data_IF_859830057829
#
_entry.id   IF_859830057829
#
_cell.length_a   1.000
_cell.length_b   1.000
_cell.length_c   1.000
_cell.angle_alpha   90.00
_cell.angle_beta   90.00
_cell.angle_gamma   90.00
#
_symmetry.space_group_name_H-M   'P 1'
#
loop_
_entity.id
_entity.type
_entity.pdbx_description
1 polymer ?
#
# COMPACT_ATOMS: atom_id res chain seq x y z
N UNK A 1 -21.52 23.55 -14.91
CA UNK A 1 -21.49 23.83 -16.41
C UNK A 1 -19.93 23.84 -16.43
N UNK A 2 -19.72 22.35 -16.79
CA UNK A 2 -18.63 22.00 -17.38
C UNK A 2 -18.21 22.67 -18.93
N UNK A 3 -16.99 23.65 -19.10
CA UNK A 3 -16.61 24.09 -20.44
C UNK A 3 -16.03 22.72 -20.75
N UNK A 4 -15.91 22.36 -22.05
CA UNK A 4 -14.48 21.53 -22.79
C UNK A 4 -13.46 22.55 -22.69
N UNK A 5 -12.42 21.85 -22.73
CA UNK A 5 -10.99 22.58 -23.20
C UNK A 5 -10.59 21.20 -23.87
N UNK A 6 -10.30 22.47 -25.51
CA UNK A 6 -10.07 21.70 -26.54
C UNK A 6 -7.89 21.39 -26.63
N UNK A 7 -7.17 20.70 -26.41
CA UNK A 7 -5.65 21.22 -26.82
C UNK A 7 -5.97 20.52 -28.52
N UNK A 8 -4.45 21.70 -29.28
CA UNK A 8 -4.60 21.29 -30.67
C UNK A 8 -3.69 19.90 -30.83
N UNK A 9 -3.95 19.69 -31.87
CA UNK A 9 -3.36 18.15 -32.81
C UNK A 9 -2.01 18.30 -32.87
N UNK A 10 -1.34 19.43 -32.99
CA UNK A 10 0.61 19.63 -33.27
C UNK A 10 1.63 19.26 -32.32
N UNK A 11 1.36 18.40 -31.47
CA UNK A 11 2.24 18.67 -30.23
C UNK A 11 2.59 16.98 -29.56
N UNK A 12 2.39 15.65 -30.66
CA UNK A 12 2.55 14.68 -30.90
C UNK A 12 4.27 14.36 -31.03
N UNK A 13 4.58 13.99 -30.21
CA UNK A 13 6.43 13.25 -30.49
C UNK A 13 6.20 12.10 -31.18
N UNK A 14 7.03 11.88 -32.57
CA UNK A 14 6.69 10.72 -33.46
C UNK A 14 7.91 9.39 -32.89
N UNK A 15 7.16 8.28 -32.77
CA UNK A 15 7.68 7.16 -31.47
C UNK A 15 8.47 6.14 -32.60
N UNK A 16 9.88 6.27 -32.83
CA UNK A 16 10.60 4.81 -33.17
C UNK A 16 11.12 4.14 -32.05
N UNK A 17 10.87 2.69 -32.20
CA UNK A 17 11.18 1.51 -31.38
C UNK A 17 11.43 1.13 -30.41
N UNK A 18 10.62 -0.32 -30.19
CA UNK A 18 11.40 -1.25 -29.58
C UNK A 18 10.91 -1.53 -28.29
N UNK A 19 10.54 -2.87 -27.93
CA UNK A 19 11.04 -3.42 -27.07
C UNK A 19 10.22 -3.45 -25.89
N UNK A 20 9.13 -4.10 -24.81
CA UNK A 20 8.95 -4.33 -23.78
C UNK A 20 7.95 -2.60 -23.21
N UNK A 21 6.81 -2.25 -24.21
CA UNK A 21 5.74 -1.36 -23.59
C UNK A 21 4.88 -1.92 -22.47
N UNK A 22 4.78 -2.10 -20.76
CA UNK A 22 4.09 -2.28 -20.04
C UNK A 22 3.21 -1.15 -20.46
N UNK A 23 1.31 -1.41 -20.55
CA UNK A 23 0.66 -0.51 -21.06
C UNK A 23 1.13 1.00 -20.47
N UNK A 24 1.31 1.85 -21.61
CA UNK A 24 1.55 3.59 -21.08
C UNK A 24 -0.02 3.51 -20.69
N UNK A 25 -0.48 3.62 -19.36
CA UNK A 25 -1.08 4.40 -19.05
C UNK A 25 -0.49 5.84 -18.28
N UNK A 26 0.48 6.18 -19.26
CA UNK A 26 0.98 7.86 -19.36
C UNK A 26 -0.66 8.62 -18.84
N UNK A 27 -1.02 8.15 -18.25
CA UNK A 27 -2.32 9.67 -17.38
C UNK A 27 -1.68 10.08 -16.54
N UNK A 28 -0.74 11.11 -17.74
CA UNK A 28 0.06 12.38 -16.84
C UNK A 28 -1.43 13.10 -16.14
N UNK A 29 -1.35 12.46 -14.65
CA UNK A 29 -1.69 14.33 -13.89
C UNK A 29 -2.52 14.71 -14.14
N UNK A 30 -3.41 14.14 -14.11
CA UNK A 30 -4.97 14.78 -13.50
C UNK A 30 -5.51 15.04 -12.13
N UNK A 31 -4.90 15.35 -10.95
CA UNK A 31 -5.04 15.20 -9.73
C UNK A 31 -4.53 13.71 -8.97
N UNK A 32 -3.69 13.90 -8.16
CA UNK A 32 -3.46 13.34 -7.12
C UNK A 32 -4.63 12.87 -6.27
N UNK A 33 -5.98 13.11 -6.32
CA UNK A 33 -7.30 12.35 -5.73
C UNK A 33 -7.68 11.55 -6.85
N UNK A 34 -7.25 11.23 -7.98
CA UNK A 34 -8.04 10.64 -8.91
C UNK A 34 -7.51 8.76 -8.73
N UNK A 35 -6.25 8.73 -8.20
CA UNK A 35 -5.10 7.15 -8.17
C UNK A 35 -6.36 6.40 -7.03
N UNK A 36 -6.54 7.08 -5.82
CA UNK A 36 -7.45 6.70 -4.30
C UNK A 36 -8.91 6.21 -4.77
N UNK A 37 -9.66 7.40 -5.67
CA UNK A 37 -10.66 7.03 -6.40
C UNK A 37 -10.92 6.20 -7.47
N UNK A 38 -9.91 5.63 -8.13
CA UNK A 38 -9.37 4.58 -9.41
C UNK A 38 -9.76 3.22 -8.67
N UNK A 39 -9.37 2.78 -7.56
CA UNK A 39 -9.16 1.47 -6.08
C UNK A 39 -10.29 1.42 -6.26
N UNK A 40 -11.25 2.35 -5.54
CA UNK A 40 -12.57 2.13 -5.13
C UNK A 40 -13.73 2.21 -6.78
N UNK A 41 -13.02 2.17 -7.70
CA UNK A 41 -14.05 2.07 -8.85
C UNK A 41 -13.58 0.94 -9.73
N UNK A 42 -12.24 0.16 -9.31
CA UNK A 42 -11.84 -0.89 -9.88
C UNK A 42 -10.95 -1.88 -8.75
N UNK A 43 -11.55 -2.53 -7.78
CA UNK A 43 -11.44 -3.24 -7.54
C UNK A 43 -10.04 -4.70 -7.85
N UNK A 44 -10.25 -4.87 -8.76
CA UNK A 44 -9.05 -5.56 -9.33
C UNK A 44 -7.85 -5.07 -9.46
N UNK A 45 -7.45 -4.08 -9.01
CA UNK A 45 -5.97 -3.33 -9.10
C UNK A 45 -6.09 -3.53 -7.59
N UNK A 46 -5.49 -4.61 -7.52
CA UNK A 46 -4.97 -5.20 -6.46
C UNK A 46 -3.08 -4.93 -6.37
N UNK A 47 -2.97 -4.27 -7.64
CA UNK A 47 -1.34 -4.30 -7.82
C UNK A 47 -1.16 -2.71 -8.23
N UNK A 48 -0.72 -1.80 -7.05
CA UNK A 48 -0.70 -0.21 -7.05
C UNK A 48 1.11 -0.15 -6.91
N UNK A 49 2.04 -1.35 -7.24
CA UNK A 49 3.50 -0.69 -7.01
C UNK A 49 4.19 0.21 -7.98
N UNK A 50 5.16 0.40 -7.92
CA UNK A 50 6.28 1.30 -8.29
C UNK A 50 5.35 2.17 -9.40
N UNK A 51 4.64 3.08 -8.48
CA UNK A 51 3.82 4.23 -8.81
C UNK A 51 4.62 5.41 -8.11
N UNK A 52 4.03 6.13 -7.86
CA UNK A 52 4.30 8.20 -7.24
C UNK A 52 3.35 8.23 -5.70
N UNK A 53 3.03 7.24 -5.51
CA UNK A 53 2.16 7.64 -4.26
C UNK A 53 2.74 8.22 -3.24
N UNK A 54 2.04 9.22 -2.62
CA UNK A 54 2.82 9.98 -1.37
C UNK A 54 1.77 9.88 -0.22
N UNK A 55 0.74 9.74 -0.65
CA UNK A 55 -1.06 8.99 0.82
C UNK A 55 -1.30 8.38 0.57
N UNK A 56 -2.13 7.42 0.92
CA UNK A 56 -3.59 6.64 1.04
C UNK A 56 -4.07 7.70 1.49
N UNK A 57 -5.70 7.81 1.09
CA UNK A 57 -6.65 8.17 1.93
C UNK A 57 -7.28 7.47 2.96
N UNK A 58 -7.77 7.29 3.79
CA UNK A 58 -8.49 7.13 4.99
C UNK A 58 -9.81 6.16 4.30
N UNK A 59 -10.49 6.47 3.20
CA UNK A 59 -11.44 5.81 2.15
C UNK A 59 -11.42 5.07 0.73
N UNK A 60 -9.85 5.29 0.75
CA UNK A 60 -9.39 5.07 -0.55
C UNK A 60 -9.89 2.90 -0.86
N UNK A 61 -10.12 2.36 0.14
CA UNK A 61 -10.47 0.81 0.14
C UNK A 61 -11.75 0.49 0.83
N UNK A 62 -12.73 1.48 1.22
CA UNK A 62 -14.15 1.07 1.60
C UNK A 62 -14.86 0.17 0.87
N UNK A 63 -15.07 -0.68 1.16
CA UNK A 63 -15.82 -1.94 1.04
C UNK A 63 -15.22 -2.57 -0.23
N UNK A 64 -13.94 -2.75 -0.45
CA UNK A 64 -13.53 -3.22 -0.78
C UNK A 64 -13.10 -4.72 -0.62
N UNK A 65 -14.58 -5.65 -0.94
CA UNK A 65 -14.02 -7.33 -0.22
C UNK A 65 -13.84 -8.03 -1.03
N UNK A 66 -13.36 -8.16 -2.56
CA UNK A 66 -12.82 -8.84 -3.32
C UNK A 66 -11.37 -8.90 -3.11
N UNK A 67 -10.63 -8.22 -2.60
CA UNK A 67 -9.28 -8.17 -2.69
C UNK A 67 -8.57 -8.95 -1.09
N UNK A 68 -8.06 -9.85 -1.67
CA UNK A 68 -7.04 -10.92 -1.01
C UNK A 68 -5.53 -10.07 -1.04
N UNK A 69 -5.18 -9.27 -2.15
CA UNK A 69 -3.40 -9.44 -2.10
C UNK A 69 -3.64 -7.52 -2.23
N UNK A 70 -2.99 -7.13 -1.71
CA UNK A 70 -2.53 -5.39 -2.04
C UNK A 70 -0.96 -4.96 -2.02
N UNK A 71 -0.75 -5.05 -3.44
CA UNK A 71 0.79 -4.35 -3.45
C UNK A 71 0.85 -3.22 -3.58
N UNK A 72 1.82 -2.20 -2.54
CA UNK A 72 2.28 -0.86 -2.41
C UNK A 72 3.49 -0.68 -2.41
N UNK A 73 3.91 -1.48 -3.01
CA UNK A 73 5.58 -1.76 -2.84
C UNK A 73 6.34 -0.75 -3.98
N UNK A 74 7.89 -0.04 -3.64
CA UNK A 74 8.47 0.82 -4.70
C UNK A 74 7.04 2.31 -4.74
N UNK A 75 6.34 2.77 -3.72
CA UNK A 75 5.91 4.03 -3.55
C UNK A 75 6.39 5.14 -2.85
N UNK A 76 6.16 5.73 -2.48
CA UNK A 76 6.71 7.35 -1.50
C UNK A 76 5.93 7.49 -0.04
N UNK A 77 5.36 6.47 0.23
CA UNK A 77 3.57 6.59 1.10
C UNK A 77 4.79 6.84 2.57
N UNK A 78 4.48 7.78 3.52
CA UNK A 78 4.92 8.17 4.86
C UNK A 78 4.68 7.91 5.87
N UNK A 79 3.15 7.83 5.55
CA UNK A 79 2.63 7.05 6.63
C UNK A 79 1.00 6.53 5.64
N UNK A 80 0.19 5.58 6.74
CA UNK A 80 -1.00 5.16 6.12
C UNK A 80 -1.81 5.41 7.37
N UNK A 81 -3.04 6.66 6.77
CA UNK A 81 -3.78 6.56 7.88
C UNK A 81 -4.46 5.75 8.44
N UNK A 82 -4.98 5.63 9.69
CA UNK A 82 -5.52 5.26 10.91
C UNK A 82 -7.18 4.56 9.92
N UNK A 83 -7.39 3.71 9.68
CA UNK A 83 -8.58 3.01 9.75
C UNK A 83 -8.62 3.25 7.54
N UNK A 84 -7.67 3.59 7.41
CA UNK A 84 -6.84 3.23 5.70
C UNK A 84 -7.31 1.58 5.24
N UNK A 85 -7.10 0.90 5.77
CA UNK A 85 -7.04 -0.16 5.53
C UNK A 85 -8.56 -1.24 5.68
N UNK A 86 -9.40 -0.67 6.72
CA UNK A 86 -10.59 -1.38 7.50
C UNK A 86 -11.41 -2.05 6.18
N UNK A 87 -11.63 -1.28 5.42
CA UNK A 87 -12.41 -1.94 4.29
C UNK A 87 -12.04 -2.89 3.40
N UNK A 88 -10.96 -3.82 3.25
CA UNK A 88 -10.00 -4.53 3.53
C UNK A 88 -10.45 -6.11 4.11
N UNK A 89 -11.74 -6.64 4.36
CA UNK A 89 -11.85 -7.61 5.41
C UNK A 89 -10.75 -9.05 5.13
N UNK A 90 -11.01 -9.03 3.67
CA UNK A 90 -10.71 -10.52 3.21
C UNK A 90 -8.89 -10.55 2.82
N UNK A 91 -8.00 -9.29 3.06
CA UNK A 91 -6.80 -9.04 2.94
C UNK A 91 -5.94 -10.10 3.13
N UNK A 92 -5.48 -10.90 2.66
CA UNK A 92 -4.63 -11.67 3.23
C UNK A 92 -2.37 -11.43 3.00
N UNK A 93 -2.85 -11.07 1.82
CA UNK A 93 -1.07 -10.26 1.69
C UNK A 93 -1.05 -8.81 1.52
N UNK A 94 -0.31 -7.70 2.12
CA UNK A 94 -0.13 -7.04 2.20
C UNK A 94 1.25 -6.68 1.89
N UNK A 95 1.67 -5.90 0.61
CA UNK A 95 3.08 -5.26 0.47
C UNK A 95 3.29 -4.12 0.48
N UNK A 96 3.82 -3.45 1.70
CA UNK A 96 4.39 -1.75 2.04
C UNK A 96 5.71 -1.97 1.51
N UNK A 97 6.38 -2.42 1.34
CA UNK A 97 7.94 -2.36 1.07
C UNK A 97 8.48 -1.48 0.45
N UNK A 98 9.53 -1.13 0.42
CA UNK A 98 10.20 0.14 -0.35
C UNK A 98 9.34 1.36 -0.09
N UNK A 99 8.74 2.17 0.49
CA UNK A 99 8.29 3.01 0.99
C UNK A 99 9.19 3.96 2.07
N UNK A 100 8.31 5.06 2.61
CA UNK A 100 9.54 6.12 3.26
C UNK A 100 8.75 5.63 4.78
N UNK A 101 7.97 4.26 5.28
CA UNK A 101 7.19 4.34 6.54
C UNK A 101 8.07 4.64 8.20
N UNK A 102 7.75 5.70 8.77
CA UNK A 102 8.67 5.79 9.69
C UNK A 102 8.35 4.99 11.32
N UNK A 103 7.12 4.76 11.42
CA UNK A 103 6.39 4.49 12.29
C UNK A 103 5.48 3.22 12.07
N UNK A 104 5.07 2.28 12.67
CA UNK A 104 4.29 1.45 12.38
C UNK A 104 3.14 1.52 14.09
N UNK A 105 2.01 2.08 13.96
CA UNK A 105 1.16 2.02 14.80
C UNK A 105 -0.08 1.36 15.11
N UNK A 106 -0.77 0.72 16.24
CA UNK A 106 -1.34 -0.30 16.47
C UNK A 106 -2.68 -0.79 15.63
N UNK A 107 -3.32 1.34 15.68
CA UNK A 107 -4.30 0.65 14.59
C UNK A 107 -4.16 0.92 13.15
N UNK A 108 -2.56 0.66 12.48
CA UNK A 108 -2.67 0.73 10.87
C UNK A 108 -3.33 -0.38 10.59
N UNK A 109 -3.38 -1.70 11.20
CA UNK A 109 -3.39 -3.05 10.52
C UNK A 109 -4.81 -3.21 11.05
N UNK A 110 -5.65 -2.04 11.71
CA UNK A 110 -6.80 -2.58 11.92
C UNK A 110 -7.68 -3.37 10.79
N UNK A 111 -9.09 -4.06 11.22
CA UNK A 111 -9.47 -4.58 10.12
C UNK A 111 -8.82 -5.82 9.37
N UNK A 112 -7.65 -6.06 9.01
CA UNK A 112 -6.93 -7.17 8.68
C UNK A 112 -6.71 -8.49 9.63
N UNK A 113 -7.82 -8.65 9.55
CA UNK A 113 -8.20 -10.03 10.37
C UNK A 113 -7.37 -11.79 10.06
N UNK A 114 -7.33 -11.43 8.53
CA UNK A 114 -7.00 -12.24 7.73
C UNK A 114 -5.70 -12.25 7.09
N UNK A 115 -5.58 -11.44 7.81
CA UNK A 115 -3.83 -11.52 7.21
C UNK A 115 -3.09 -12.23 7.27
N UNK A 116 -1.98 -13.11 6.23
CA UNK A 116 -1.03 -13.96 6.33
C UNK A 116 0.62 -13.68 6.48
N UNK A 117 0.26 -12.78 5.28
CA UNK A 117 1.81 -12.28 4.99
C UNK A 117 1.62 -10.52 4.68
N UNK A 118 2.82 -9.90 5.83
CA UNK A 118 3.30 -8.51 5.91
C UNK A 118 4.09 -8.03 5.25
N UNK A 119 4.89 -7.53 4.37
CA UNK A 119 5.85 -6.51 4.14
C UNK A 119 6.25 -4.86 4.32
N UNK A 120 7.26 -4.81 5.32
CA UNK A 120 7.14 -3.61 5.37
C UNK A 120 9.01 -3.51 4.94
N UNK A 121 9.35 -4.34 4.37
CA UNK A 121 10.80 -4.57 3.59
C UNK A 121 11.55 -3.34 3.13
N UNK A 122 12.93 -2.42 3.60
CA UNK A 122 13.24 -1.60 2.91
C UNK A 122 12.52 -0.29 2.94
N UNK A 123 12.03 0.05 4.40
CA UNK A 123 11.37 1.50 4.57
C UNK A 123 12.37 1.77 5.46
N UNK A 124 11.94 3.05 6.40
CA UNK A 124 12.20 3.73 7.34
C UNK A 124 11.97 4.00 8.75
N UNK A 125 11.45 2.51 9.33
CA UNK A 125 10.87 1.98 10.50
C UNK A 125 12.08 2.30 11.89
N UNK A 126 11.77 3.41 12.27
CA UNK A 126 12.27 3.73 13.66
C UNK A 126 11.52 3.02 14.94
N UNK A 127 10.34 2.94 15.16
CA UNK A 127 9.60 2.37 16.08
C UNK A 127 8.15 1.71 15.37
N UNK A 128 8.05 0.18 16.53
CA UNK A 128 6.71 -0.25 16.14
C UNK A 128 6.26 -0.22 16.88
N UNK A 129 4.85 0.62 17.24
CA UNK A 129 4.12 0.51 18.73
C UNK A 129 3.69 -0.62 19.44
N UNK A 130 3.97 -0.29 20.96
CA UNK A 130 3.21 -1.85 21.42
C UNK A 130 1.96 -2.43 21.06
N UNK A 131 1.42 -3.36 20.69
CA UNK A 131 0.57 -3.75 19.80
C UNK A 131 0.45 -3.33 18.63
N UNK A 132 1.39 -2.70 17.78
CA UNK A 132 1.39 -3.28 16.29
C UNK A 132 0.61 -4.31 15.64
N UNK A 133 0.49 -5.42 16.18
CA UNK A 133 0.19 -6.97 15.73
C UNK A 133 -0.27 -7.53 16.08
N UNK A 134 -1.47 -6.68 17.59
CA UNK A 134 -2.33 -7.51 18.00
C UNK A 134 -3.64 -7.62 17.25
N UNK A 135 -3.76 -8.83 17.65
CA UNK A 135 -5.10 -9.74 17.34
C UNK A 135 -4.40 -10.29 15.53
N UNK A 136 -3.15 -10.62 15.25
CA UNK A 136 -3.05 -10.77 14.11
C UNK A 136 -2.45 -12.28 13.96
N UNK A 137 -2.84 -13.42 14.39
CA UNK A 137 -2.56 -14.77 14.76
C UNK A 137 -2.52 -15.21 13.44
N UNK A 138 -3.25 -14.97 12.63
CA UNK A 138 -2.97 -15.59 11.21
C UNK A 138 -1.72 -15.26 10.48
N UNK A 139 -1.06 -14.47 10.85
CA UNK A 139 0.37 -14.21 10.28
C UNK A 139 1.28 -15.12 10.24
N UNK A 140 1.58 -15.77 9.38
CA UNK A 140 2.67 -16.56 8.77
C UNK A 140 4.27 -16.01 7.97
N UNK A 141 4.09 -14.43 7.69
CA UNK A 141 5.38 -14.07 7.32
C UNK A 141 4.95 -12.16 7.61
N UNK A 142 6.05 -11.62 8.39
CA UNK A 142 6.29 -10.48 8.54
C UNK A 142 7.93 -10.26 8.09
N UNK A 143 7.90 -9.38 7.76
CA UNK A 143 8.89 -8.42 6.70
C UNK A 143 9.50 -7.17 7.75
N UNK A 144 10.41 -7.32 8.24
CA UNK A 144 11.26 -6.17 8.54
C UNK A 144 12.63 -5.55 8.10
N UNK A 145 12.91 -6.35 7.39
CA UNK A 145 14.84 -6.12 7.07
C UNK A 145 14.62 -4.91 6.29
N UNK A 146 16.01 -4.54 6.69
CA UNK A 146 16.25 -2.82 6.38
C UNK A 146 15.54 -1.78 6.61
N UNK A 147 15.36 -1.73 7.76
CA UNK A 147 14.94 -0.85 8.32
C UNK A 147 15.34 -0.04 9.41
N UNK A 148 15.23 1.01 9.97
CA UNK A 148 16.09 1.40 11.14
C UNK A 148 15.64 1.30 12.51
N UNK A 149 15.19 0.04 13.09
CA UNK A 149 14.69 -0.59 14.06
C UNK A 149 15.81 -0.84 14.83
N UNK A 150 15.46 0.21 16.25
CA UNK A 150 17.05 -0.08 17.02
C UNK A 150 16.83 -0.75 18.67
N UNK A 151 15.36 -0.95 18.93
CA UNK A 151 14.54 -1.71 19.96
C UNK A 151 13.45 -2.08 19.44
N UNK A 152 13.61 -3.73 20.09
CA UNK A 152 12.17 -4.27 20.06
C UNK A 152 11.79 -4.33 21.17
N UNK A 153 10.35 -4.48 21.75
CA UNK A 153 10.26 -4.31 23.08
C UNK A 153 9.72 -5.94 23.42
N UNK A 154 9.31 -6.39 24.72
CA UNK A 154 9.26 -7.68 25.23
C UNK A 154 7.66 -7.61 24.66
N UNK A 155 7.40 -9.10 24.06
CA UNK A 155 6.06 -9.55 23.75
C UNK A 155 5.48 -8.80 22.24
N UNK A 156 6.30 -8.00 21.63
CA UNK A 156 6.08 -6.79 20.55
C UNK A 156 5.27 -8.26 19.57
N UNK A 157 5.90 -9.25 19.79
CA UNK A 157 5.43 -10.21 18.34
C UNK A 157 4.50 -11.10 19.38
N UNK A 158 4.27 -11.31 20.51
CA UNK A 158 2.98 -12.34 20.93
C UNK A 158 1.80 -12.95 20.77
N UNK A 159 1.74 -11.89 19.62
CA UNK A 159 0.07 -12.18 19.14
C UNK A 159 0.22 -12.95 18.29
N UNK A 160 0.78 -12.84 17.40
CA UNK A 160 1.80 -13.63 15.64
C UNK A 160 2.11 -14.93 16.41
N UNK A 161 0.77 -16.00 16.72
CA UNK A 161 0.82 -17.06 17.20
C UNK A 161 1.27 -18.24 16.03
N UNK A 162 0.96 -17.93 14.70
CA UNK A 162 1.24 -19.32 13.58
C UNK A 162 3.00 -18.03 12.17
N UNK A 163 3.60 -17.30 13.36
CA UNK A 163 4.66 -17.02 12.77
C UNK A 163 5.33 -17.60 12.18
N UNK A 164 6.14 -18.01 11.16
CA UNK A 164 7.10 -18.67 10.18
C UNK A 164 8.24 -18.41 9.85
N UNK A 165 7.57 -16.81 9.68
CA UNK A 165 9.17 -16.02 8.91
C UNK A 165 9.36 -14.70 9.67
N UNK A 166 10.33 -14.26 10.34
CA UNK A 166 10.17 -12.65 10.96
C UNK A 166 11.58 -12.05 10.03
#
# INVERSE_FOLDING_TARGET
MFKKVFWPKSDLPIARGGLHKPLEIRIYLLCYRFVTVLISLFPFLSDLSFNSLLHVDEDSFQNVTSVKTLRLDFNFLRALPVGALKGLPNLRVLDLGRNLLRVVFGEMLDGLSNLEVLSFRSNQIELLEYGAFKNKSNMTHLYLQHNKLKEVSNGMFKDLMNLKVL
#
